data_IF_405800957189
#
_entry.id   IF_405800957189
#
_cell.length_a   1.000
_cell.length_b   1.000
_cell.length_c   1.000
_cell.angle_alpha   90.00
_cell.angle_beta   90.00
_cell.angle_gamma   90.00
#
_symmetry.space_group_name_H-M   'P 1'
#
loop_
_entity.id
_entity.type
_entity.pdbx_description
1 polymer ?
#
# COMPACT_ATOMS: atom_id res chain seq x y z
N UNK A 1 -22.48 -78.00 9.60
CA UNK A 1 -20.97 -78.74 9.27
C UNK A 1 -20.42 -77.75 8.25
N UNK A 2 -19.34 -76.90 9.35
CA UNK A 2 -17.63 -77.05 9.52
C UNK A 2 -16.79 -77.37 8.39
N UNK A 3 -15.94 -76.08 7.57
CA UNK A 3 -15.01 -75.77 8.99
C UNK A 3 -14.19 -74.67 8.05
N UNK A 4 -13.76 -73.68 9.35
CA UNK A 4 -12.81 -72.70 9.25
C UNK A 4 -11.07 -72.77 8.57
N UNK A 5 -11.00 -71.85 8.07
CA UNK A 5 -9.54 -71.42 7.93
C UNK A 5 -9.27 -69.98 7.80
N UNK A 6 -8.65 -69.18 8.93
CA UNK A 6 -8.25 -67.82 8.60
C UNK A 6 -7.40 -67.13 7.94
N UNK A 7 -7.42 -65.84 7.74
CA UNK A 7 -6.65 -65.22 7.57
C UNK A 7 -7.12 -63.64 8.17
N UNK A 8 -6.09 -63.24 9.60
CA UNK A 8 -6.09 -61.88 10.15
C UNK A 8 -4.99 -60.97 9.36
N UNK A 9 -5.18 -59.57 9.00
CA UNK A 9 -4.27 -58.32 9.36
C UNK A 9 -5.04 -57.58 8.36
N UNK A 10 -5.42 -56.13 8.16
CA UNK A 10 -4.84 -55.37 9.17
C UNK A 10 -5.84 -53.76 9.19
N UNK A 11 -5.96 -53.46 10.59
CA UNK A 11 -6.48 -51.84 10.72
C UNK A 11 -6.32 -50.85 9.71
N UNK A 12 -6.70 -50.24 9.16
CA UNK A 12 -6.19 -48.75 8.64
C UNK A 12 -5.82 -47.90 9.70
N UNK A 13 -4.88 -47.23 9.73
CA UNK A 13 -4.23 -46.41 10.92
C UNK A 13 -5.13 -44.63 10.90
N UNK A 14 -5.30 -44.09 11.92
CA UNK A 14 -5.94 -43.13 12.46
C UNK A 14 -4.70 -42.08 12.41
N UNK A 15 -4.64 -40.94 12.41
CA UNK A 15 -4.13 -39.48 12.62
C UNK A 15 -2.20 -39.16 11.42
N UNK A 16 -2.43 -38.08 10.83
CA UNK A 16 -1.58 -37.61 10.68
C UNK A 16 -2.29 -36.22 10.58
N UNK A 17 -2.43 -35.32 11.29
CA UNK A 17 -2.74 -33.90 10.69
C UNK A 17 -1.35 -33.65 10.48
N UNK A 18 -0.88 -32.71 9.24
CA UNK A 18 0.09 -32.39 8.93
C UNK A 18 -0.08 -30.56 9.45
N UNK A 19 0.12 -30.29 10.57
CA UNK A 19 0.49 -29.06 11.13
C UNK A 19 2.15 -28.78 11.03
N UNK A 20 2.22 -28.43 9.29
CA UNK A 20 3.69 -27.81 9.19
C UNK A 20 3.92 -26.54 9.95
N UNK A 21 3.87 -26.50 11.53
CA UNK A 21 4.56 -25.15 12.27
C UNK A 21 5.58 -24.89 11.73
N UNK A 22 6.00 -23.83 10.86
CA UNK A 22 7.60 -23.90 10.61
C UNK A 22 7.67 -22.66 11.91
N UNK A 23 8.03 -23.21 12.59
CA UNK A 23 8.60 -22.91 14.06
C UNK A 23 10.29 -21.99 13.51
N UNK A 24 10.18 -20.77 12.95
CA UNK A 24 11.03 -19.84 12.12
C UNK A 24 11.48 -19.51 13.98
N UNK A 25 12.71 -20.61 14.52
CA UNK A 25 13.18 -19.69 15.70
C UNK A 25 14.17 -18.76 14.99
N UNK A 26 13.69 -17.38 15.51
CA UNK A 26 14.38 -16.17 14.85
C UNK A 26 15.33 -16.29 16.44
N UNK A 27 16.58 -16.75 15.67
CA UNK A 27 17.71 -16.47 16.05
C UNK A 27 18.08 -14.72 15.57
N UNK A 28 18.10 -13.90 16.54
CA UNK A 28 18.68 -12.27 16.45
C UNK A 28 20.54 -12.90 15.30
N UNK A 29 20.40 -12.89 14.52
CA UNK A 29 21.26 -12.42 13.65
C UNK A 29 21.27 -10.81 13.97
N UNK A 30 21.68 -10.49 15.07
CA UNK A 30 22.21 -9.41 14.78
C UNK A 30 23.40 -9.02 13.59
N UNK A 31 22.73 -8.73 12.48
CA UNK A 31 24.31 -7.70 11.62
C UNK A 31 24.40 -6.51 12.68
N UNK A 32 25.57 -6.74 12.87
CA UNK A 32 26.84 -5.50 13.81
C UNK A 32 26.42 -4.25 12.62
N UNK A 33 25.41 -3.72 12.08
CA UNK A 33 25.34 -2.25 11.74
C UNK A 33 25.24 -1.25 12.57
N UNK A 34 26.04 -1.53 13.56
CA UNK A 34 26.03 -0.20 14.84
C UNK A 34 26.92 1.08 14.30
N UNK A 35 26.18 1.26 13.52
CA UNK A 35 26.78 3.41 12.61
C UNK A 35 25.49 3.85 13.53
N UNK A 36 26.28 4.82 14.26
CA UNK A 36 25.05 5.38 14.94
C UNK A 36 24.51 6.40 13.93
N UNK A 37 22.76 6.81 14.66
CA UNK A 37 22.08 7.61 13.79
C UNK A 37 22.53 8.76 13.28
N UNK A 38 23.92 9.14 14.21
CA UNK A 38 24.54 10.39 13.62
C UNK A 38 25.78 10.63 12.77
N UNK A 39 26.00 9.25 12.23
CA UNK A 39 26.78 8.58 11.13
C UNK A 39 26.27 8.45 9.95
N UNK A 40 25.13 8.21 9.92
CA UNK A 40 24.09 8.03 9.00
C UNK A 40 23.97 9.35 8.35
N UNK A 41 23.49 10.33 8.87
CA UNK A 41 22.73 11.68 9.09
C UNK A 41 24.00 12.34 7.85
N UNK A 42 25.25 12.04 8.46
CA UNK A 42 26.63 12.73 8.29
C UNK A 42 26.55 12.14 6.54
N UNK A 43 26.51 10.75 6.52
CA UNK A 43 26.69 10.15 5.15
C UNK A 43 25.81 10.64 4.36
N UNK A 44 24.57 10.19 4.68
CA UNK A 44 23.07 10.88 3.57
C UNK A 44 24.16 12.41 3.10
N UNK A 45 23.92 13.29 4.12
CA UNK A 45 24.09 14.43 3.90
C UNK A 45 25.58 14.76 3.10
N UNK A 46 26.61 13.95 2.98
CA UNK A 46 27.81 13.93 1.90
C UNK A 46 27.31 13.77 0.62
N UNK A 47 26.36 12.50 0.31
CA UNK A 47 26.06 11.44 -0.54
C UNK A 47 25.19 13.00 -1.68
N UNK A 48 24.00 13.41 -1.13
CA UNK A 48 23.09 14.35 -1.32
C UNK A 48 23.85 15.89 -2.09
N UNK A 49 24.92 16.36 -0.78
CA UNK A 49 25.50 17.27 -1.71
C UNK A 49 26.38 17.15 -2.87
N UNK A 50 26.95 15.66 -2.84
CA UNK A 50 28.03 15.39 -4.11
C UNK A 50 26.86 15.66 -5.36
N UNK A 51 25.43 14.48 -5.40
CA UNK A 51 24.74 14.09 -6.40
C UNK A 51 24.12 15.63 -7.04
N UNK A 52 23.75 16.82 -5.79
CA UNK A 52 23.16 18.09 -6.53
C UNK A 52 24.12 19.32 -7.45
N UNK A 53 25.19 18.15 -7.89
CA UNK A 53 25.94 18.79 -8.86
C UNK A 53 26.69 20.05 -8.81
N UNK A 54 26.91 20.81 -7.22
CA UNK A 54 27.42 21.70 -6.76
C UNK A 54 28.72 22.20 -7.14
N UNK A 55 28.52 22.80 -8.50
CA UNK A 55 30.04 23.26 -9.24
C UNK A 55 30.59 24.55 -8.34
N UNK A 56 30.61 24.71 -7.03
CA UNK A 56 31.40 25.74 -6.45
C UNK A 56 31.97 25.47 -4.71
N UNK A 57 31.42 24.14 -4.42
CA UNK A 57 31.64 24.16 -2.81
C UNK A 57 32.86 22.70 -2.58
N UNK A 58 34.02 23.33 -2.15
CA UNK A 58 35.01 22.13 -1.72
C UNK A 58 34.65 21.35 -1.22
N UNK A 59 35.06 20.27 -1.26
CA UNK A 59 34.67 18.92 -0.44
C UNK A 59 35.03 18.98 1.23
N UNK A 60 35.78 20.29 1.58
CA UNK A 60 35.81 20.55 3.19
C UNK A 60 34.78 21.70 3.34
N UNK A 61 34.20 22.32 2.69
CA UNK A 61 32.84 22.93 2.98
C UNK A 61 31.97 21.96 3.17
N UNK A 62 31.57 20.61 2.34
CA UNK A 62 30.45 20.25 2.46
C UNK A 62 30.31 19.43 3.27
N UNK A 63 31.56 18.87 3.92
CA UNK A 63 32.24 18.20 5.13
C UNK A 63 31.92 19.31 6.54
N UNK A 64 31.85 20.13 6.44
CA UNK A 64 32.08 21.53 7.38
C UNK A 64 30.12 21.64 7.46
N UNK A 65 29.66 21.80 6.36
CA UNK A 65 28.40 21.86 6.51
C UNK A 65 27.21 20.69 6.84
N UNK A 66 27.51 19.38 6.48
CA UNK A 66 27.31 17.93 7.25
C UNK A 66 27.26 17.90 8.51
N UNK A 67 28.61 18.20 9.11
CA UNK A 67 28.94 18.67 10.41
C UNK A 67 28.13 19.72 11.19
N UNK A 68 27.69 20.56 10.39
CA UNK A 68 27.05 21.55 11.30
C UNK A 68 25.53 20.80 11.52
N UNK A 69 25.04 20.30 10.55
CA UNK A 69 23.63 19.46 10.65
C UNK A 69 24.03 18.00 11.50
N UNK A 70 24.85 17.69 11.49
CA UNK A 70 25.00 16.73 12.62
C UNK A 70 25.36 16.96 14.20
N UNK A 71 25.40 18.60 14.61
CA UNK A 71 25.59 19.10 15.54
C UNK A 71 24.55 19.99 16.00
N UNK A 72 23.35 20.35 15.11
CA UNK A 72 22.32 20.90 15.49
C UNK A 72 21.14 20.18 16.58
N UNK A 73 21.55 19.44 16.86
CA UNK A 73 20.71 18.79 18.32
C UNK A 73 19.57 18.42 17.73
N UNK A 74 18.89 18.43 15.93
CA UNK A 74 18.01 17.35 16.02
C UNK A 74 18.00 17.10 14.67
N UNK A 75 18.09 15.99 14.19
CA UNK A 75 18.32 15.51 13.12
C UNK A 75 17.18 15.16 12.96
N UNK A 76 17.02 16.52 11.55
CA UNK A 76 15.55 16.22 11.25
C UNK A 76 15.45 15.16 10.09
N UNK A 77 14.77 14.32 10.75
CA UNK A 77 14.62 12.73 9.93
C UNK A 77 14.04 12.95 8.22
N UNK A 78 15.18 12.82 7.04
CA UNK A 78 15.27 13.14 6.05
C UNK A 78 14.34 12.29 5.54
N UNK A 79 12.77 13.33 4.97
CA UNK A 79 11.41 12.80 4.23
C UNK A 79 11.94 12.26 3.44
N UNK A 80 10.65 11.22 3.50
CA UNK A 80 10.19 10.08 2.07
C UNK A 80 10.55 11.03 0.86
N UNK A 81 9.61 12.33 0.62
CA UNK A 81 10.29 13.07 -0.56
C UNK A 81 11.46 13.78 -0.99
N UNK A 82 12.20 13.81 0.10
CA UNK A 82 13.71 13.91 -0.44
C UNK A 82 14.83 12.86 -0.73
N UNK A 83 14.37 12.00 -0.05
CA UNK A 83 14.72 10.70 -0.55
C UNK A 83 14.32 10.04 -1.73
N UNK A 84 13.26 9.75 -2.19
CA UNK A 84 12.83 9.99 -3.71
C UNK A 84 13.19 11.36 -4.79
N UNK A 85 13.90 12.32 -4.16
CA UNK A 85 14.65 12.65 -5.30
C UNK A 85 15.73 12.69 -5.47
N UNK A 86 16.60 11.91 -4.60
CA UNK A 86 18.12 11.68 -4.31
C UNK A 86 18.48 10.07 -5.60
N UNK A 87 17.39 9.73 -5.92
CA UNK A 87 17.10 8.50 -6.86
C UNK A 87 16.42 9.11 -8.33
N UNK A 88 15.80 9.94 -8.20
CA UNK A 88 15.14 10.18 -9.45
C UNK A 88 15.68 10.07 -11.07
N UNK A 89 17.11 10.73 -10.86
CA UNK A 89 17.76 10.73 -11.87
C UNK A 89 18.23 9.07 -12.46
N UNK A 90 18.27 8.23 -11.80
CA UNK A 90 18.05 6.36 -12.03
C UNK A 90 16.89 6.26 -12.73
N UNK A 91 17.40 5.98 -14.31
CA UNK A 91 16.57 5.21 -14.97
C UNK A 91 16.45 3.67 -14.53
N UNK A 92 16.67 3.25 -14.11
CA UNK A 92 16.09 1.82 -13.16
C UNK A 92 15.96 1.84 -12.34
N UNK A 93 15.24 3.31 -11.29
CA UNK A 93 14.53 2.97 -10.29
C UNK A 93 12.85 3.28 -10.20
N UNK A 94 12.37 2.33 -9.86
CA UNK A 94 11.19 2.94 -9.85
C UNK A 94 10.48 3.22 -8.53
N UNK A 95 9.85 4.90 -8.11
CA UNK A 95 9.57 5.38 -7.28
C UNK A 95 8.50 4.78 -6.84
N UNK A 96 8.55 3.99 -5.22
CA UNK A 96 6.81 3.72 -4.79
C UNK A 96 6.32 5.22 -4.57
N UNK A 97 4.68 4.69 -4.72
CA UNK A 97 3.62 5.76 -4.78
C UNK A 97 3.35 5.41 -3.50
N UNK A 98 2.00 4.59 -3.30
CA UNK A 98 1.20 3.92 -2.32
C UNK A 98 2.20 2.73 -1.80
N UNK A 99 1.40 2.20 -0.74
CA UNK A 99 2.32 0.88 0.04
C UNK A 99 2.29 -0.17 -1.30
N UNK A 100 3.33 -1.12 -0.95
CA UNK A 100 3.79 -2.00 -1.64
C UNK A 100 3.58 -3.35 -1.08
N UNK A 101 2.52 -4.57 -1.19
CA UNK A 101 2.62 -5.39 0.01
C UNK A 101 1.98 -6.46 -0.68
N UNK A 102 2.67 -7.94 -0.42
CA UNK A 102 1.94 -8.88 -0.41
C UNK A 102 1.16 -9.14 0.69
N UNK A 103 0.22 -10.02 0.79
CA UNK A 103 -0.27 -10.29 1.59
C UNK A 103 -0.90 -12.11 1.71
N UNK A 104 -0.22 -13.18 1.73
CA UNK A 104 -0.54 -14.49 1.01
C UNK A 104 -1.60 -15.42 1.79
N UNK A 105 -2.05 -14.75 2.57
CA UNK A 105 -3.17 -15.07 3.35
C UNK A 105 -3.58 -13.58 4.04
N UNK A 106 -4.98 -13.47 3.27
CA UNK A 106 -6.32 -12.90 4.36
C UNK A 106 -7.43 -13.88 4.14
N UNK A 107 -8.38 -13.21 5.76
CA UNK A 107 -9.53 -14.06 5.84
C UNK A 107 -10.41 -12.52 5.86
N UNK A 108 -11.45 -12.83 5.13
CA UNK A 108 -13.07 -11.94 5.62
C UNK A 108 -14.00 -12.56 5.58
N UNK A 109 -14.84 -12.20 6.60
CA UNK A 109 -16.10 -12.68 7.33
C UNK A 109 -16.67 -13.38 6.34
N UNK A 110 -16.95 -12.97 5.47
CA UNK A 110 -18.01 -13.37 4.53
C UNK A 110 -17.74 -13.04 3.03
N UNK A 111 -17.31 -13.70 2.00
CA UNK A 111 -17.01 -13.17 0.44
C UNK A 111 -18.40 -12.92 -0.16
N UNK A 112 -17.87 -11.70 -1.03
CA UNK A 112 -19.21 -11.07 -1.87
C UNK A 112 -19.69 -11.84 -2.63
N UNK A 113 -20.82 -12.64 -2.88
CA UNK A 113 -21.14 -13.56 -4.04
C UNK A 113 -22.28 -13.07 -4.58
N UNK A 114 -22.66 -11.37 -4.33
CA UNK A 114 -23.70 -10.81 -4.71
C UNK A 114 -23.62 -10.46 -6.22
N UNK A 115 -22.37 -10.06 -6.74
CA UNK A 115 -22.14 -9.57 -8.32
C UNK A 115 -21.97 -10.55 -9.20
N UNK A 116 -21.77 -12.29 -8.60
CA UNK A 116 -21.47 -13.56 -9.30
C UNK A 116 -23.11 -14.33 -9.64
N UNK A 117 -23.94 -13.37 -9.74
CA UNK A 117 -25.10 -14.44 -10.09
C UNK A 117 -25.54 -15.37 -10.62
N UNK A 118 -26.28 -16.67 -10.58
CA UNK A 118 -26.03 -17.92 -11.18
C UNK A 118 -26.36 -17.91 -12.69
N UNK A 119 -27.54 -16.68 -12.99
CA UNK A 119 -27.56 -16.81 -13.84
C UNK A 119 -26.87 -16.12 -15.53
N UNK A 120 -25.50 -15.82 -15.36
CA UNK A 120 -24.66 -15.26 -16.05
C UNK A 120 -23.34 -16.36 -15.34
N UNK A 121 -23.29 -16.75 -14.11
CA UNK A 121 -21.98 -17.07 -14.08
C UNK A 121 -22.18 -18.52 -13.32
N UNK A 122 -23.63 -19.10 -13.17
CA UNK A 122 -23.70 -20.31 -12.40
C UNK A 122 -23.03 -20.41 -11.04
N UNK A 123 -22.50 -21.87 -10.59
CA UNK A 123 -22.67 -22.16 -9.53
C UNK A 123 -21.01 -21.32 -9.68
N UNK A 124 -20.54 -20.92 -9.85
CA UNK A 124 -18.81 -20.21 -9.50
C UNK A 124 -18.87 -19.71 -8.38
N UNK A 125 -20.18 -19.40 -8.06
CA UNK A 125 -19.64 -18.24 -6.51
C UNK A 125 -19.79 -18.65 -5.53
N UNK A 126 -20.55 -20.23 -5.52
CA UNK A 126 -20.57 -20.88 -4.57
C UNK A 126 -19.16 -21.61 -4.18
N UNK A 127 -17.99 -21.72 -4.98
CA UNK A 127 -16.47 -21.88 -5.25
C UNK A 127 -15.90 -20.97 -4.34
N UNK A 128 -15.85 -19.56 -4.01
CA UNK A 128 -15.91 -18.63 -3.90
C UNK A 128 -15.43 -19.19 -1.82
N UNK A 129 -14.13 -18.81 -1.73
CA UNK A 129 -13.40 -18.72 -0.06
C UNK A 129 -13.28 -17.10 0.49
N UNK A 130 -13.39 -17.43 1.38
CA UNK A 130 -13.36 -16.33 2.36
C UNK A 130 -11.59 -15.99 2.59
N UNK A 131 -11.07 -16.95 2.32
CA UNK A 131 -9.23 -16.99 1.97
C UNK A 131 -9.09 -16.63 0.81
N UNK A 132 -8.14 -15.37 0.46
CA UNK A 132 -7.67 -14.52 -0.56
C UNK A 132 -6.00 -14.50 -0.30
N UNK A 133 -5.19 -14.38 -1.54
CA UNK A 133 -3.85 -13.29 -1.56
C UNK A 133 -4.62 -12.44 -2.00
N UNK A 134 -3.93 -11.44 -1.02
CA UNK A 134 -3.94 -10.07 -1.67
C UNK A 134 -2.92 -9.30 -1.93
N UNK A 135 -3.01 -8.25 -3.07
CA UNK A 135 -1.48 -7.85 -2.99
C UNK A 135 -1.80 -6.58 -3.56
N UNK A 136 -0.93 -5.13 -3.62
CA UNK A 136 -1.04 -3.84 -4.76
C UNK A 136 0.41 -3.87 -4.45
N UNK A 137 0.59 -3.32 -5.58
CA UNK A 137 2.20 -2.53 -6.52
C UNK A 137 1.51 -1.29 -6.94
N UNK A 138 2.00 -0.60 -6.53
CA UNK A 138 2.52 1.24 -6.72
C UNK A 138 3.82 1.85 -6.72
N UNK A 139 3.35 2.67 -7.94
CA UNK A 139 4.72 3.57 -8.34
C UNK A 139 4.44 4.82 -9.10
N UNK A 140 5.19 5.46 -8.71
CA UNK A 140 5.01 6.91 -9.70
C UNK A 140 6.56 6.69 -10.61
N UNK A 141 6.34 7.71 -11.63
CA UNK A 141 7.40 8.08 -12.89
C UNK A 141 7.25 9.69 -12.57
N UNK A 142 8.13 10.69 -12.68
CA UNK A 142 8.06 11.64 -13.39
C UNK A 142 8.45 12.12 -14.54
N UNK A 143 7.40 12.78 -15.17
CA UNK A 143 6.96 13.05 -16.35
C UNK A 143 7.90 13.83 -17.02
N UNK A 144 7.37 15.35 -15.86
CA UNK A 144 8.43 16.81 -16.15
C UNK A 144 8.81 17.33 -14.54
N UNK A 145 10.27 17.62 -14.64
CA UNK A 145 10.81 17.71 -13.65
C UNK A 145 11.60 18.97 -13.62
N UNK A 146 11.28 19.56 -14.86
CA UNK A 146 11.66 21.52 -14.82
C UNK A 146 10.58 22.19 -14.26
N UNK A 147 10.92 22.69 -12.72
CA UNK A 147 10.35 24.05 -12.54
C UNK A 147 9.27 24.57 -12.55
N UNK A 148 8.35 23.90 -13.12
CA UNK A 148 6.78 24.33 -14.09
C UNK A 148 6.51 25.73 -13.40
N UNK A 149 6.16 25.59 -12.32
CA UNK A 149 5.01 26.71 -11.35
C UNK A 149 5.97 27.01 -10.08
N UNK A 150 6.76 26.06 -8.95
CA UNK A 150 7.59 26.54 -8.03
C UNK A 150 8.91 25.50 -7.95
N UNK A 151 9.35 26.04 -7.18
CA UNK A 151 10.94 25.88 -7.29
C UNK A 151 10.39 23.87 -6.47
N UNK A 152 11.01 22.84 -7.36
CA UNK A 152 11.05 21.86 -7.04
C UNK A 152 9.69 21.07 -7.14
N UNK A 153 8.92 21.03 -7.76
CA UNK A 153 7.58 20.87 -8.39
C UNK A 153 7.98 20.00 -9.53
N UNK A 154 6.97 18.98 -9.72
CA UNK A 154 6.76 17.51 -10.95
C UNK A 154 5.44 17.58 -11.26
N UNK A 155 5.71 16.64 -12.47
CA UNK A 155 4.58 16.04 -12.77
C UNK A 155 4.86 14.68 -12.90
N UNK A 156 3.77 14.12 -12.31
CA UNK A 156 4.03 12.74 -12.31
C UNK A 156 2.86 11.58 -13.15
N UNK A 157 3.30 10.55 -13.16
CA UNK A 157 2.72 9.43 -14.04
C UNK A 157 2.36 8.72 -12.52
N UNK A 158 1.24 8.43 -12.02
CA UNK A 158 1.15 7.43 -10.48
C UNK A 158 0.46 6.15 -11.39
N UNK A 159 0.81 4.87 -10.90
CA UNK A 159 -0.26 3.51 -11.21
C UNK A 159 -0.11 2.90 -9.52
N UNK A 160 -1.47 2.65 -9.25
CA UNK A 160 -1.67 1.75 -8.28
C UNK A 160 -2.70 0.39 -8.52
N UNK A 161 -2.27 -0.74 -8.68
CA UNK A 161 -3.09 -2.17 -8.69
C UNK A 161 -3.19 -2.74 -7.54
N UNK A 162 -4.24 -3.31 -7.22
CA UNK A 162 -4.92 -3.98 -6.12
C UNK A 162 -5.81 -4.88 -6.62
N UNK A 163 -5.20 -6.15 -6.09
CA UNK A 163 -5.98 -7.71 -6.78
C UNK A 163 -6.31 -8.60 -5.36
N UNK A 164 -6.86 -9.01 -5.71
CA UNK A 164 -7.42 -10.00 -4.69
C UNK A 164 -7.96 -11.57 -5.47
N UNK A 165 -7.35 -12.21 -4.91
CA UNK A 165 -6.96 -13.63 -5.53
C UNK A 165 -7.39 -14.98 -4.81
N UNK A 166 -8.26 -15.82 -5.49
CA UNK A 166 -8.70 -16.96 -5.15
C UNK A 166 -7.96 -17.91 -5.14
N UNK A 167 -6.71 -18.16 -4.39
CA UNK A 167 -5.65 -18.89 -4.06
C UNK A 167 -6.06 -20.44 -3.92
N UNK A 168 -6.57 -20.33 -2.81
CA UNK A 168 -7.74 -21.05 -1.96
C UNK A 168 -8.91 -21.86 -2.23
N UNK A 169 -9.38 -21.63 -3.75
CA UNK A 169 -10.36 -21.53 -4.34
C UNK A 169 -10.49 -22.48 -5.62
N UNK A 170 -9.72 -23.72 -4.91
CA UNK A 170 -9.17 -24.93 -5.81
C UNK A 170 -10.34 -25.78 -6.79
N UNK A 171 -11.66 -25.05 -6.30
CA UNK A 171 -12.70 -26.06 -6.87
C UNK A 171 -13.26 -25.49 -8.05
N UNK A 172 -13.08 -23.83 -8.42
CA UNK A 172 -13.23 -23.17 -9.46
C UNK A 172 -12.55 -22.53 -10.20
N UNK A 173 -10.65 -23.66 -10.07
CA UNK A 173 -9.53 -23.32 -10.86
C UNK A 173 -8.72 -21.67 -10.08
N UNK A 174 -9.00 -21.47 -9.11
CA UNK A 174 -8.15 -20.12 -8.08
C UNK A 174 -8.21 -19.19 -8.50
N UNK A 175 -9.45 -18.36 -9.25
CA UNK A 175 -9.64 -17.10 -10.32
C UNK A 175 -9.27 -15.97 -9.73
N UNK A 176 -8.36 -15.00 -10.06
CA UNK A 176 -8.25 -13.85 -9.11
C UNK A 176 -10.34 -13.23 -9.40
N UNK A 177 -10.34 -13.00 -8.38
CA UNK A 177 -12.07 -12.45 -8.09
C UNK A 177 -11.86 -10.93 -8.85
N UNK A 178 -10.97 -10.14 -8.38
CA UNK A 178 -11.13 -8.70 -8.77
C UNK A 178 -9.77 -8.32 -8.44
N UNK A 179 -9.46 -7.34 -9.50
CA UNK A 179 -8.00 -6.20 -9.56
C UNK A 179 -9.23 -4.85 -10.19
N UNK A 180 -8.03 -4.19 -9.25
CA UNK A 180 -8.42 -2.57 -9.37
C UNK A 180 -7.68 -2.28 -10.32
N UNK A 181 -7.34 -1.25 -11.15
CA UNK A 181 -6.44 -0.51 -11.98
C UNK A 181 -6.58 0.83 -11.76
N UNK A 182 -6.03 1.66 -11.56
CA UNK A 182 -6.06 3.20 -10.65
C UNK A 182 -4.54 3.53 -11.38
N UNK A 183 -4.77 3.76 -12.97
CA UNK A 183 -3.53 4.97 -13.26
C UNK A 183 -4.41 6.35 -12.89
N UNK A 184 -2.62 7.51 -13.08
CA UNK A 184 -2.83 9.11 -12.27
C UNK A 184 -1.97 9.96 -13.18
N UNK A 185 -2.55 10.87 -13.35
CA UNK A 185 -1.59 12.08 -13.99
C UNK A 185 -2.03 13.17 -12.71
N UNK A 186 -0.43 13.43 -11.66
CA UNK A 186 -0.80 14.53 -10.46
C UNK A 186 0.33 15.40 -11.12
N UNK A 187 0.01 17.13 -10.77
CA UNK A 187 0.96 17.76 -10.36
C UNK A 187 1.44 17.73 -9.13
N UNK A 188 2.55 17.26 -8.20
CA UNK A 188 2.79 17.36 -6.71
C UNK A 188 4.12 18.96 -6.47
N UNK A 189 3.78 19.42 -5.42
CA UNK A 189 4.36 20.52 -5.00
C UNK A 189 4.80 20.82 -3.36
N UNK A 190 5.74 21.38 -3.21
CA UNK A 190 6.11 21.59 -2.17
C UNK A 190 5.50 22.84 -1.39
N UNK A 191 4.05 23.51 -0.16
CA UNK A 191 3.70 24.67 -0.30
C UNK A 191 4.52 25.13 0.80
N UNK A 192 4.55 26.47 0.30
CA UNK A 192 5.54 27.71 0.98
C UNK A 192 4.32 27.91 2.72
N UNK A 193 3.93 27.14 3.43
CA UNK A 193 3.51 26.95 4.71
C UNK A 193 4.62 26.93 5.80
N UNK A 194 5.03 27.72 6.57
CA UNK A 194 5.49 27.92 7.94
C UNK A 194 4.99 27.36 9.36
N UNK A 195 4.02 26.28 8.93
CA UNK A 195 3.24 26.08 10.42
C UNK A 195 3.58 24.57 10.68
N UNK A 196 4.29 24.55 11.70
CA UNK A 196 4.64 23.00 12.28
C UNK A 196 6.62 23.41 11.70
N UNK A 197 7.20 22.37 11.96
CA UNK A 197 8.55 22.28 11.37
C UNK A 197 8.30 21.13 10.48
N UNK A 198 7.07 20.43 10.04
CA UNK A 198 7.21 19.78 8.82
C UNK A 198 7.31 19.99 7.69
N UNK A 199 7.13 19.53 6.40
CA UNK A 199 6.79 19.64 5.24
C UNK A 199 5.55 19.69 4.62
N UNK A 200 4.93 20.72 4.40
CA UNK A 200 3.25 20.46 3.31
C UNK A 200 3.67 20.69 2.38
N UNK A 201 3.09 19.43 1.48
CA UNK A 201 2.90 19.46 -0.11
C UNK A 201 1.35 18.90 -0.38
N UNK A 202 0.91 19.60 -1.55
CA UNK A 202 0.32 19.54 -2.12
C UNK A 202 -0.03 18.13 -3.48
N UNK A 203 -0.88 17.57 -3.75
CA UNK A 203 -1.02 17.04 -5.02
C UNK A 203 -2.41 17.34 -5.56
N UNK A 204 -2.29 17.41 -6.95
CA UNK A 204 -3.98 17.53 -7.66
C UNK A 204 -3.65 16.73 -9.37
N UNK A 205 -4.65 16.25 -9.47
CA UNK A 205 -4.60 15.57 -9.99
C UNK A 205 -6.05 14.77 -10.94
N UNK A 206 -5.61 14.14 -11.90
CA UNK A 206 -6.79 12.86 -12.41
C UNK A 206 -6.37 11.91 -12.64
N UNK A 207 -6.92 11.24 -12.04
CA UNK A 207 -6.89 9.49 -11.65
C UNK A 207 -8.31 8.79 -11.94
N UNK A 208 -8.54 7.76 -13.11
CA UNK A 208 -9.42 6.70 -13.40
C UNK A 208 -8.86 5.47 -12.49
N UNK A 209 -9.81 4.41 -11.94
CA UNK A 209 -10.18 3.30 -11.51
C UNK A 209 -10.97 2.64 -12.20
N UNK A 210 -10.82 1.52 -12.42
CA UNK A 210 -11.64 0.55 -13.01
C UNK A 210 -11.13 -1.22 -12.72
N UNK A 211 -11.92 -1.93 -12.61
CA UNK A 211 -11.89 -3.07 -12.48
C UNK A 211 -11.28 -3.97 -13.72
N UNK A 212 -11.07 -3.42 -14.97
CA UNK A 212 -10.72 -4.43 -16.18
C UNK A 212 -11.92 -5.93 -16.40
N UNK A 213 -13.16 -5.80 -15.61
CA UNK A 213 -14.36 -6.41 -15.90
C UNK A 213 -15.35 -6.34 -16.47
N UNK A 214 -15.76 -6.78 -17.93
CA UNK A 214 -17.01 -6.06 -18.82
C UNK A 214 -18.60 -6.73 -17.84
N UNK A 215 -19.42 -6.11 -18.52
CA UNK A 215 -20.68 -6.14 -18.21
C UNK A 215 -21.39 -5.75 -16.81
N UNK A 216 -22.29 -7.25 -16.44
CA UNK A 216 -22.46 -7.15 -14.73
C UNK A 216 -21.53 -6.82 -13.88
N UNK A 217 -20.28 -7.06 -13.95
CA UNK A 217 -19.07 -6.92 -13.29
C UNK A 217 -18.14 -5.81 -13.30
N UNK A 218 -18.43 -5.49 -14.22
CA UNK A 218 -17.42 -3.90 -14.89
C UNK A 218 -18.12 -2.97 -13.16
N UNK A 219 -16.71 -2.27 -13.46
CA UNK A 219 -17.12 -1.38 -12.25
C UNK A 219 -15.81 -0.20 -12.84
N UNK A 220 -16.00 1.15 -12.45
CA UNK A 220 -15.05 2.00 -13.04
C UNK A 220 -15.62 3.25 -12.74
N UNK A 221 -14.97 4.78 -12.25
CA UNK A 221 -15.28 5.89 -12.23
C UNK A 221 -13.91 6.35 -12.04
N UNK A 222 -13.78 8.26 -12.61
CA UNK A 222 -12.79 8.87 -12.92
C UNK A 222 -12.91 10.35 -11.66
N UNK A 223 -11.80 10.43 -11.25
CA UNK A 223 -12.10 11.79 -10.35
C UNK A 223 -10.75 12.96 -11.00
N UNK A 224 -11.29 14.07 -10.31
CA UNK A 224 -10.14 14.88 -10.39
C UNK A 224 -10.25 15.19 -8.55
N UNK A 225 -8.87 15.15 -8.34
CA UNK A 225 -8.19 15.41 -6.93
C UNK A 225 -7.86 16.80 -6.55
N UNK A 226 -7.97 17.32 -5.16
CA UNK A 226 -6.71 18.04 -4.82
C UNK A 226 -6.37 18.29 -3.27
N UNK A 227 -5.35 17.36 -3.30
CA UNK A 227 -5.12 16.79 -1.98
C UNK A 227 -3.78 17.87 -1.52
N UNK A 228 -3.72 17.74 0.09
CA UNK A 228 -2.80 18.33 1.03
C UNK A 228 -2.46 17.32 2.10
N UNK A 229 -0.72 16.95 2.08
CA UNK A 229 -0.52 16.74 3.24
C UNK A 229 0.79 17.56 4.09
N UNK A 230 0.49 16.73 4.82
CA UNK A 230 2.00 17.26 6.16
C UNK A 230 2.85 15.87 6.35
N UNK A 231 3.85 16.40 6.65
CA UNK A 231 5.10 15.59 6.85
C UNK A 231 6.04 16.03 8.13
N UNK A 232 6.19 15.32 8.96
CA UNK A 232 6.85 15.62 10.23
C UNK A 232 7.44 14.88 10.89
N UNK A 233 8.92 14.85 11.30
CA UNK A 233 9.65 13.67 12.12
C UNK A 233 9.07 12.04 11.55
N UNK A 234 8.14 11.54 12.89
CA UNK A 234 7.23 10.51 12.70
C UNK A 234 5.93 10.28 12.58
N UNK A 235 5.40 11.88 11.93
CA UNK A 235 4.04 11.62 11.52
C UNK A 235 3.61 11.77 9.82
N UNK A 236 3.18 11.32 9.45
CA UNK A 236 2.41 11.61 8.13
C UNK A 236 0.73 11.58 7.78
N UNK A 237 0.57 12.67 7.14
CA UNK A 237 -1.40 12.71 7.13
C UNK A 237 -1.37 13.50 6.06
N UNK A 238 -2.18 12.51 5.19
CA UNK A 238 -2.76 13.05 3.51
C UNK A 238 -4.29 13.26 3.47
N UNK A 239 -4.83 14.19 3.02
CA UNK A 239 -6.25 14.28 2.82
C UNK A 239 -6.39 14.78 1.46
N UNK A 240 -7.11 13.97 1.37
CA UNK A 240 -7.24 14.00 -0.94
C UNK A 240 -8.84 13.96 -0.95
N UNK A 241 -9.25 15.62 -1.16
CA UNK A 241 -11.27 15.43 -1.59
C UNK A 241 -10.63 15.17 -3.12
N UNK A 242 -11.73 14.76 -3.56
CA UNK A 242 -12.40 14.38 -4.94
C UNK A 242 -13.68 15.10 -5.36
N UNK A 243 -13.76 15.41 -6.59
CA UNK A 243 -14.60 15.27 -7.74
C UNK A 243 -15.14 14.33 -8.59
N UNK A 244 -16.12 13.42 -8.46
CA UNK A 244 -16.11 12.37 -8.95
C UNK A 244 -16.41 12.76 -10.72
N UNK A 245 -15.95 12.44 -11.54
CA UNK A 245 -16.79 13.08 -13.00
C UNK A 245 -17.34 11.58 -13.61
N UNK A 246 -18.05 10.66 -13.07
CA UNK A 246 -18.32 9.40 -13.57
C UNK A 246 -17.64 8.32 -13.86
N UNK A 247 -18.14 7.22 -14.31
CA UNK A 247 -17.74 6.05 -14.80
C UNK A 247 -18.26 5.82 -16.13
N UNK A 248 -17.50 5.11 -16.65
CA UNK A 248 -17.73 4.52 -18.28
C UNK A 248 -19.34 3.67 -18.58
N UNK A 249 -19.41 2.93 -17.10
CA UNK A 249 -20.72 1.74 -16.82
C UNK A 249 -21.43 2.57 -16.02
N UNK A 250 -22.97 2.58 -16.52
CA UNK A 250 -23.63 2.85 -15.58
C UNK A 250 -24.25 2.16 -14.20
N UNK A 251 -22.78 1.62 -13.97
CA UNK A 251 -23.43 -0.02 -12.49
C UNK A 251 -23.35 0.29 -11.48
N UNK A 252 -22.19 1.56 -11.49
CA UNK A 252 -21.82 1.91 -9.84
C UNK A 252 -21.99 3.44 -9.77
N UNK A 253 -23.47 3.98 -10.16
CA UNK A 253 -24.11 5.40 -10.28
C UNK A 253 -23.76 5.85 -8.73
N UNK A 254 -23.89 4.82 -7.62
CA UNK A 254 -24.65 5.03 -6.34
C UNK A 254 -22.66 4.95 -6.09
N UNK A 255 -21.59 4.80 -6.10
CA UNK A 255 -20.17 4.73 -5.89
C UNK A 255 -20.10 5.81 -4.57
N UNK A 256 -20.25 7.06 -4.98
CA UNK A 256 -19.90 7.74 -3.71
C UNK A 256 -20.87 7.94 -2.44
N UNK A 257 -22.06 7.52 -2.61
CA UNK A 257 -22.89 6.92 -1.44
C UNK A 257 -21.62 5.98 -0.17
N UNK A 258 -21.27 5.13 -1.22
CA UNK A 258 -20.28 4.53 -0.42
C UNK A 258 -18.77 5.14 -0.02
N UNK A 259 -18.22 5.49 -0.52
CA UNK A 259 -16.93 5.87 -0.79
C UNK A 259 -16.43 7.60 -0.11
N UNK A 260 -17.58 8.27 -0.50
CA UNK A 260 -17.52 9.64 0.10
C UNK A 260 -16.51 10.19 -1.10
N UNK A 261 -16.51 11.79 -0.67
CA UNK A 261 -15.95 12.53 -1.49
C UNK A 261 -14.37 12.37 -1.20
N UNK A 262 -13.96 12.00 -0.19
CA UNK A 262 -12.18 12.42 0.05
C UNK A 262 -11.76 10.79 0.77
N UNK A 263 -10.62 10.75 0.27
CA UNK A 263 -9.37 9.74 1.38
C UNK A 263 -8.49 10.87 2.35
N UNK A 264 -8.51 9.89 3.37
CA UNK A 264 -7.80 10.02 4.27
C UNK A 264 -6.16 9.33 4.79
N UNK A 265 -5.32 9.47 4.17
CA UNK A 265 -4.21 8.63 4.81
C UNK A 265 -3.26 9.33 5.98
N UNK A 266 -2.97 8.23 6.80
CA UNK A 266 -1.75 8.62 7.99
C UNK A 266 -0.99 7.55 8.34
N UNK A 267 -0.06 7.97 8.79
CA UNK A 267 0.86 7.28 9.31
C UNK A 267 1.92 7.88 10.28
N UNK A 268 1.91 6.76 11.35
CA UNK A 268 2.63 6.86 12.60
C UNK A 268 3.89 6.08 13.18
N UNK A 269 5.13 6.49 12.50
CA UNK A 269 5.94 5.85 13.23
C UNK A 269 6.54 5.85 14.80
N UNK A 270 6.58 4.40 15.46
CA UNK A 270 6.63 4.63 16.70
C UNK A 270 8.12 3.09 17.24
N UNK A 271 9.46 3.80 17.01
CA UNK A 271 10.86 3.11 16.99
C UNK A 271 10.21 2.23 16.02
N UNK A 272 10.44 0.61 16.15
CA UNK A 272 10.85 0.36 14.54
C UNK A 272 9.42 -0.26 14.33
N UNK A 273 8.33 0.10 14.97
CA UNK A 273 6.86 -0.41 13.98
C UNK A 273 5.94 1.12 13.50
N UNK A 274 5.52 0.81 12.40
CA UNK A 274 5.32 2.48 11.66
C UNK A 274 3.23 1.69 11.23
N UNK A 275 2.66 2.72 12.29
CA UNK A 275 0.95 2.12 11.92
C UNK A 275 0.80 2.98 10.82
N UNK A 276 -0.22 2.19 9.30
CA UNK A 276 -0.85 3.15 8.39
C UNK A 276 -2.11 2.84 8.79
N UNK A 277 -2.69 4.19 8.46
CA UNK A 277 -4.69 4.78 8.21
C UNK A 277 -4.98 5.12 7.04
N UNK A 278 -6.04 4.20 6.22
CA UNK A 278 -6.29 5.12 5.11
C UNK A 278 -7.95 5.03 4.92
N UNK A 279 -8.65 5.59 5.06
CA UNK A 279 -9.95 5.96 5.12
C UNK A 279 -10.63 6.88 4.71
N UNK A 280 -11.94 6.51 4.51
CA UNK A 280 -12.68 7.50 3.81
C UNK A 280 -14.82 7.20 4.63
N UNK A 281 -15.54 8.60 4.35
CA UNK A 281 -16.57 8.33 4.80
C UNK A 281 -17.45 9.36 4.69
N UNK A 282 -18.78 8.96 4.06
CA UNK A 282 -19.78 9.50 3.61
C UNK A 282 -20.66 10.47 4.94
N UNK A 283 -20.52 11.72 4.98
CA UNK A 283 -21.56 12.14 6.36
C UNK A 283 -23.05 12.20 5.92
N UNK A 284 -23.59 11.99 4.56
CA UNK A 284 -24.75 11.94 4.22
C UNK A 284 -25.42 10.41 4.31
N UNK A 285 -24.41 9.42 4.07
CA UNK A 285 -25.22 8.10 4.11
C UNK A 285 -24.84 7.46 5.06
N UNK A 286 -23.89 7.75 5.96
CA UNK A 286 -23.40 6.74 6.98
C UNK A 286 -22.57 5.86 6.51
N UNK A 287 -21.65 5.42 5.33
CA UNK A 287 -20.92 4.52 5.11
C UNK A 287 -19.37 5.26 4.84
N UNK A 288 -18.49 4.17 5.02
CA UNK A 288 -17.19 4.35 4.91
C UNK A 288 -16.50 3.16 4.97
N UNK A 289 -15.21 3.27 5.17
CA UNK A 289 -13.88 2.26 5.03
C UNK A 289 -12.67 2.35 5.62
N UNK A 290 -12.74 1.75 6.63
CA UNK A 290 -11.25 1.86 6.96
C UNK A 290 -10.01 0.84 6.87
N UNK A 291 -9.29 1.13 6.41
CA UNK A 291 -8.32 -0.02 6.34
C UNK A 291 -7.12 0.42 7.29
N UNK A 292 -6.23 -0.09 8.14
CA UNK A 292 -5.72 0.04 9.77
C UNK A 292 -4.61 -0.88 9.55
N UNK A 293 -3.04 -0.57 9.87
CA UNK A 293 -1.92 -1.37 9.52
C UNK A 293 -1.41 -1.36 10.42
N UNK A 294 -0.06 -2.15 10.50
CA UNK A 294 1.06 -2.09 11.21
C UNK A 294 2.44 -2.60 10.68
N UNK A 295 3.24 -2.72 10.27
CA UNK A 295 4.55 -2.88 9.87
C UNK A 295 5.46 -3.08 10.77
N UNK A 296 6.56 -3.96 10.65
CA UNK A 296 7.68 -3.91 11.79
C UNK A 296 8.83 -4.99 10.63
N UNK A 297 10.34 -4.69 11.10
CA UNK A 297 10.96 -4.71 10.89
C UNK A 297 10.98 -6.37 10.86
N UNK A 298 11.33 -7.11 9.86
CA UNK A 298 11.10 -8.85 9.10
C UNK A 298 12.45 -9.03 8.45
N UNK A 299 13.00 -8.35 7.65
CA UNK A 299 14.28 -8.11 6.77
C UNK A 299 14.61 -6.97 6.33
N UNK A 300 15.87 -6.30 5.70
CA UNK A 300 16.86 -5.25 5.75
C UNK A 300 15.59 -4.85 4.35
N UNK A 301 15.32 -5.23 3.60
CA UNK A 301 14.52 -4.73 2.38
C UNK A 301 13.19 -5.21 2.00
N UNK A 302 12.90 -5.54 3.32
CA UNK A 302 11.72 -5.95 3.48
C UNK A 302 10.67 -6.35 4.86
N UNK A 303 9.50 -5.60 5.25
CA UNK A 303 8.94 -5.53 6.89
C UNK A 303 7.91 -6.53 6.51
N UNK A 304 7.57 -7.29 8.00
CA UNK A 304 6.82 -7.64 8.36
C UNK A 304 5.29 -6.95 8.06
N UNK A 305 4.23 -6.99 7.78
CA UNK A 305 2.66 -6.26 7.48
C UNK A 305 1.79 -6.86 7.90
N UNK A 306 0.50 -6.29 8.87
CA UNK A 306 -0.43 -6.39 9.32
C UNK A 306 -1.00 -5.81 8.93
N UNK A 307 -2.04 -6.03 8.29
CA UNK A 307 -3.61 -5.58 7.54
C UNK A 307 -4.74 -5.83 8.31
N UNK A 308 -5.90 -4.72 8.89
CA UNK A 308 -7.27 -4.92 8.76
C UNK A 308 -7.98 -4.12 8.33
N UNK A 309 -8.73 -4.47 7.39
CA UNK A 309 -9.84 -3.68 6.30
C UNK A 309 -11.01 -3.78 7.54
N UNK A 310 -12.31 -2.73 7.82
CA UNK A 310 -13.79 -2.93 8.03
C UNK A 310 -14.56 -1.54 7.28
N UNK A 311 -15.43 -2.24 6.91
CA UNK A 311 -16.25 -1.05 6.09
C UNK A 311 -16.83 -1.56 4.75
N UNK A 312 -17.00 -0.31 3.72
CA UNK A 312 -17.17 -0.42 2.44
C UNK A 312 -15.72 0.02 1.30
N UNK A 313 -16.04 -0.63 0.00
CA UNK A 313 -15.09 -0.31 -0.73
C UNK A 313 -13.47 -0.56 -0.49
N UNK A 314 -13.75 -1.91 -0.38
CA UNK A 314 -11.81 -2.44 -0.44
C UNK A 314 -11.49 -2.71 -1.54
N UNK A 315 -12.45 -3.11 -2.29
CA UNK A 315 -11.99 -3.21 -3.80
C UNK A 315 -13.05 -2.61 -4.45
N UNK A 316 -13.34 -2.29 -6.01
CA UNK A 316 -14.36 -2.13 -6.65
C UNK A 316 -15.71 -2.74 -6.81
N UNK A 317 -15.37 -4.12 -7.31
CA UNK A 317 -16.46 -4.74 -7.17
C UNK A 317 -17.27 -5.33 -5.59
N UNK A 318 -16.46 -4.95 -4.95
CA UNK A 318 -17.03 -4.82 -3.36
C UNK A 318 -17.32 -2.91 -3.05
N UNK A 319 -17.54 -2.59 -3.89
CA UNK A 319 -18.43 -1.01 -3.44
C UNK A 319 -18.49 -0.44 -2.47
N UNK A 320 -20.14 -1.21 -2.11
CA UNK A 320 -21.62 -1.65 -2.09
C UNK A 320 -21.69 -2.58 -0.84
N UNK A 321 -20.63 -3.44 -0.26
CA UNK A 321 -20.39 -4.41 0.05
C UNK A 321 -19.12 -4.36 1.52
N UNK A 322 -19.77 -4.34 2.73
CA UNK A 322 -19.45 -4.09 3.95
C UNK A 322 -18.35 -5.55 4.32
N UNK A 323 -17.28 -5.37 3.76
CA UNK A 323 -15.82 -6.12 4.18
C UNK A 323 -15.80 -5.88 5.99
N UNK A 324 -15.35 -7.55 6.28
CA UNK A 324 -14.14 -7.02 7.26
C UNK A 324 -13.24 -8.30 7.13
N UNK A 325 -11.86 -7.90 6.49
CA UNK A 325 -10.57 -8.59 6.65
C UNK A 325 -9.68 -7.96 7.37
N UNK A 326 -8.94 -9.51 7.69
CA UNK A 326 -7.26 -9.44 8.21
C UNK A 326 -6.64 -9.99 7.32
N UNK A 327 -5.44 -9.40 7.05
CA UNK A 327 -4.51 -9.82 6.51
C UNK A 327 -2.85 -9.94 7.39
N UNK A 328 -2.00 -10.65 6.96
CA UNK A 328 -0.58 -11.28 7.08
C UNK A 328 -0.11 -11.45 5.46
N UNK A 329 1.67 -10.92 5.76
CA UNK A 329 2.37 -10.64 4.89
C UNK A 329 3.11 -9.84 4.86
N UNK A 330 3.68 -9.19 3.75
CA UNK A 330 5.19 -8.44 4.13
C UNK A 330 4.66 -6.96 2.89
N UNK A 331 5.88 -5.76 3.36
CA UNK A 331 5.51 -4.69 2.81
C UNK A 331 7.18 -4.55 2.67
N UNK A 332 6.83 -3.84 0.96
CA UNK A 332 8.36 -3.53 0.50
C UNK A 332 9.08 -2.42 1.44
N UNK A 333 8.41 -1.16 1.44
CA UNK A 333 8.35 -0.23 1.96
C UNK A 333 7.51 1.09 2.61
N UNK A 334 7.78 1.11 4.06
CA UNK A 334 6.74 2.16 4.30
C UNK A 334 6.65 3.53 3.94
N UNK A 335 5.65 4.10 4.64
CA UNK A 335 5.20 5.43 4.55
C UNK A 335 6.05 6.42 4.88
N UNK A 336 6.91 6.53 5.80
CA UNK A 336 7.69 6.74 6.61
C UNK A 336 9.06 6.56 6.62
#
# INVERSE_FOLDING_TARGET
MNTYINRINQPSPQSKALLLLLSLAASPVMADDTRTDSEQTFDNCVLRQIHMDVEQDSLEQIKAQCEQEKTAGRAKTTTRHELEKETAENPFVITPYRQNYLLPITHMKSVNKNPYNSEVFGDAADGLSDEEIKFQISFKVPLITDDIFNESDELYFGFTLKSFWQAYSSDISAPFRDTNYRPEVFYETKLPIEAGDGVWFSRVGYEHESNGRTDALSRSWNRIYAGVGFEEDNFMMYVEPWYNLGGMDSDNTDIEDYLGHYEVTTAYKYDVLEFTGVGHYNFRTGYGGLEAAVSFPLLEHVRGYVQYFNGYGESLIDYDYHNQRIGVGILLTDII
#
